data_IF_426669259012
#
_entry.id   IF_426669259012
#
_cell.length_a   1.000
_cell.length_b   1.000
_cell.length_c   1.000
_cell.angle_alpha   90.00
_cell.angle_beta   90.00
_cell.angle_gamma   90.00
#
_symmetry.space_group_name_H-M   'P 1'
#
loop_
_entity.id
_entity.type
_entity.pdbx_description
1 polymer ?
#
# COMPACT_ATOMS: atom_id res chain seq x y z
N UNK A 1 -5.51 1.55 39.08
CA UNK A 1 -5.06 0.96 40.05
C UNK A 1 -3.15 0.72 39.78
N UNK A 2 -2.85 0.78 38.95
CA UNK A 2 -1.25 1.07 38.79
C UNK A 2 -0.72 2.37 38.97
N UNK A 3 -1.97 3.55 38.24
CA UNK A 3 -1.54 4.84 38.16
C UNK A 3 -1.72 5.61 39.27
N UNK A 4 -2.37 5.06 40.46
CA UNK A 4 -3.01 5.66 41.68
C UNK A 4 -1.51 5.55 42.45
N UNK A 5 -0.58 4.14 42.76
CA UNK A 5 0.75 3.40 42.97
C UNK A 5 1.69 4.72 42.43
N UNK A 6 1.78 4.65 40.68
CA UNK A 6 2.71 5.61 40.26
C UNK A 6 2.49 6.66 41.20
N UNK A 7 1.71 8.10 41.15
CA UNK A 7 1.51 9.36 41.40
C UNK A 7 1.74 9.27 43.42
N UNK A 8 1.82 7.76 44.15
CA UNK A 8 2.28 8.00 45.49
C UNK A 8 3.80 7.76 45.69
N UNK A 9 4.43 7.69 43.97
CA UNK A 9 6.21 7.79 44.63
C UNK A 9 6.58 8.91 44.97
N UNK A 10 7.84 8.92 45.80
CA UNK A 10 8.64 10.02 45.99
C UNK A 10 9.54 10.07 44.94
N UNK A 11 9.56 10.77 43.73
CA UNK A 11 10.83 10.99 42.73
C UNK A 11 12.19 11.40 43.32
N UNK A 12 11.91 12.36 44.25
CA UNK A 12 13.14 12.72 45.03
C UNK A 12 14.24 11.58 45.39
N UNK A 13 13.74 10.70 45.98
CA UNK A 13 14.27 9.54 46.08
C UNK A 13 14.67 8.38 44.81
N UNK A 14 14.32 8.66 44.00
CA UNK A 14 14.62 7.57 42.98
C UNK A 14 15.63 8.06 42.30
N UNK A 15 16.84 7.13 41.94
CA UNK A 15 17.71 7.45 41.13
C UNK A 15 16.97 7.43 39.09
N UNK A 16 18.12 8.16 38.22
CA UNK A 16 17.48 8.35 37.04
C UNK A 16 17.14 7.32 36.38
N UNK A 17 17.79 6.04 36.62
CA UNK A 17 17.62 4.48 35.97
C UNK A 17 16.10 4.58 36.62
N UNK A 18 15.57 4.82 37.93
CA UNK A 18 14.39 4.69 38.48
C UNK A 18 13.76 5.59 37.78
N UNK A 19 13.62 6.69 37.76
CA UNK A 19 12.94 7.85 37.01
C UNK A 19 12.67 7.28 35.83
N UNK A 20 13.59 7.17 34.99
CA UNK A 20 13.32 6.55 33.51
C UNK A 20 12.08 5.37 33.49
N UNK A 21 12.30 4.34 33.93
CA UNK A 21 11.40 2.91 33.94
C UNK A 21 9.93 4.10 34.64
N UNK A 22 10.18 4.85 35.91
CA UNK A 22 8.97 5.56 36.42
C UNK A 22 8.32 5.94 35.30
N UNK A 23 8.51 6.91 34.56
CA UNK A 23 7.82 7.79 33.46
C UNK A 23 7.48 6.86 32.33
N UNK A 24 8.84 5.85 31.96
CA UNK A 24 8.58 5.12 30.71
C UNK A 24 6.95 4.05 31.48
N UNK A 25 6.52 3.52 32.32
CA UNK A 25 5.65 3.33 33.03
C UNK A 25 4.44 4.20 32.88
N UNK A 26 4.67 5.39 33.48
CA UNK A 26 3.61 6.47 33.24
C UNK A 26 3.29 6.50 31.50
N UNK A 27 4.16 6.73 31.14
CA UNK A 27 3.53 6.68 29.77
C UNK A 27 2.83 5.83 28.73
N UNK A 28 2.79 4.42 29.28
CA UNK A 28 2.28 3.40 28.74
C UNK A 28 0.87 3.33 29.47
N UNK A 29 0.98 4.09 30.52
CA UNK A 29 -0.23 3.90 31.64
C UNK A 29 -1.25 5.17 30.34
N UNK A 30 -0.75 6.23 30.37
CA UNK A 30 -1.24 7.38 29.52
C UNK A 30 -2.10 6.85 28.21
N UNK A 31 -0.85 5.78 27.51
CA UNK A 31 -1.42 5.28 26.27
C UNK A 31 -2.19 4.53 25.89
N UNK A 32 -2.29 3.77 27.05
CA UNK A 32 -3.93 2.92 27.28
C UNK A 32 -5.14 3.46 27.71
N UNK A 33 -5.08 4.66 28.47
CA UNK A 33 -6.11 5.41 28.45
C UNK A 33 -5.88 6.53 26.87
N UNK A 34 -5.69 6.62 26.02
CA UNK A 34 -5.18 7.28 24.79
C UNK A 34 -5.01 8.83 25.30
N UNK A 35 -4.59 8.98 26.18
CA UNK A 35 -4.16 10.38 26.77
C UNK A 35 -2.45 10.56 26.01
N UNK A 36 -2.50 10.62 24.46
CA UNK A 36 -1.28 10.99 23.89
C UNK A 36 -0.22 12.47 24.45
N UNK A 37 -1.33 13.00 24.54
CA UNK A 37 -0.52 14.46 25.25
C UNK A 37 0.38 14.14 26.65
N UNK A 38 -0.62 13.59 27.72
CA UNK A 38 0.60 13.66 29.06
C UNK A 38 1.18 11.93 28.67
N UNK A 39 1.13 11.11 27.74
CA UNK A 39 2.48 9.72 27.38
C UNK A 39 3.54 10.80 26.53
N UNK A 40 3.21 11.65 25.61
CA UNK A 40 4.61 12.76 25.02
C UNK A 40 5.12 13.05 26.06
N UNK A 41 4.41 13.83 27.35
CA UNK A 41 5.03 14.33 28.53
C UNK A 41 6.11 13.30 29.43
N UNK A 42 5.40 12.55 29.47
CA UNK A 42 6.01 11.41 30.37
C UNK A 42 7.62 10.86 29.05
N UNK A 43 7.35 11.17 27.92
CA UNK A 43 7.97 10.38 27.11
C UNK A 43 9.61 11.63 27.31
N UNK A 44 9.02 12.76 27.75
CA UNK A 44 9.80 13.79 27.36
C UNK A 44 11.18 13.88 29.12
N UNK A 45 10.45 13.48 30.15
CA UNK A 45 10.14 13.15 31.66
C UNK A 45 11.62 12.25 31.61
N UNK A 46 11.50 10.80 30.60
CA UNK A 46 12.20 9.95 30.70
C UNK A 46 13.62 10.19 29.67
N UNK A 47 13.63 10.70 28.56
CA UNK A 47 14.55 11.33 27.95
C UNK A 47 15.65 11.97 29.04
N UNK A 48 15.17 13.17 29.78
CA UNK A 48 15.61 14.08 30.90
C UNK A 48 16.91 12.90 32.03
N UNK A 49 16.13 11.59 32.08
CA UNK A 49 16.72 10.87 32.93
C UNK A 49 17.61 9.29 31.97
N UNK A 50 17.65 9.39 30.42
CA UNK A 50 18.50 8.66 29.96
C UNK A 50 19.70 9.23 29.50
N UNK A 51 20.55 8.04 29.89
CA UNK A 51 22.24 8.40 29.38
C UNK A 51 22.39 7.33 28.49
N UNK A 52 21.96 6.75 28.11
CA UNK A 52 21.90 5.41 26.98
C UNK A 52 21.93 5.56 25.57
N UNK A 53 22.32 6.45 24.44
CA UNK A 53 22.19 6.69 23.56
C UNK A 53 21.10 6.50 22.38
N UNK A 54 21.15 4.73 22.77
CA UNK A 54 19.76 4.04 21.64
C UNK A 54 18.85 3.70 22.22
N UNK A 55 18.65 3.62 23.83
CA UNK A 55 17.62 4.25 24.55
C UNK A 55 16.90 4.77 24.07
N UNK A 56 17.72 6.85 24.17
CA UNK A 56 17.10 8.01 23.86
C UNK A 56 16.95 8.07 22.38
N UNK A 57 17.52 7.42 21.49
CA UNK A 57 17.03 7.17 20.26
C UNK A 57 15.52 6.56 20.01
N UNK A 58 15.28 5.36 21.02
CA UNK A 58 14.50 4.44 20.79
C UNK A 58 13.36 5.25 21.47
N UNK A 59 13.17 6.31 22.47
CA UNK A 59 12.27 6.87 22.90
C UNK A 59 11.66 8.15 22.16
N UNK A 60 12.81 8.60 21.57
CA UNK A 60 12.78 9.83 20.27
C UNK A 60 11.12 9.16 19.16
N UNK A 61 11.61 8.06 18.71
CA UNK A 61 10.94 7.05 17.64
C UNK A 61 9.52 6.97 18.50
N UNK A 62 9.21 6.59 19.61
CA UNK A 62 7.93 6.44 20.15
C UNK A 62 7.52 7.83 20.44
N UNK A 63 8.34 8.87 20.64
CA UNK A 63 7.33 9.97 21.21
C UNK A 63 6.95 10.33 19.86
N UNK A 64 7.47 10.12 18.43
CA UNK A 64 6.93 10.69 17.37
C UNK A 64 5.88 9.85 17.15
N UNK A 65 6.16 8.20 17.19
CA UNK A 65 5.10 7.44 16.79
C UNK A 65 3.62 8.45 17.79
N UNK A 66 3.69 8.56 18.84
CA UNK A 66 2.41 8.77 19.48
C UNK A 66 1.94 10.16 19.38
N UNK A 67 2.70 10.92 18.46
CA UNK A 67 2.52 12.21 17.79
C UNK A 67 1.40 12.05 16.69
N UNK A 68 2.42 11.11 15.95
CA UNK A 68 1.75 10.71 14.19
C UNK A 68 0.33 10.42 14.86
N UNK A 69 0.27 9.32 15.46
CA UNK A 69 -1.18 8.36 15.68
C UNK A 69 -2.01 9.30 16.48
N UNK A 70 -2.18 10.31 16.92
CA UNK A 70 -2.67 11.32 17.58
C UNK A 70 -3.55 12.01 16.49
N UNK A 71 -5.16 12.36 17.17
CA UNK A 71 -5.92 12.95 16.44
C UNK A 71 -5.75 14.02 15.79
N UNK A 72 -5.57 14.71 14.78
CA UNK A 72 -5.31 16.50 14.31
C UNK A 72 -5.93 17.23 15.38
N UNK A 73 -6.70 17.60 15.88
CA UNK A 73 -7.54 17.81 16.72
C UNK A 73 -6.83 18.01 18.63
N UNK A 74 -6.48 17.30 18.54
CA UNK A 74 -5.62 17.04 19.73
C UNK A 74 -4.34 17.86 19.90
N UNK A 75 -4.08 17.15 18.85
CA UNK A 75 -2.76 18.24 18.64
C UNK A 75 -2.48 19.64 18.52
N UNK A 76 -3.76 20.45 17.86
CA UNK A 76 -3.89 21.73 17.47
C UNK A 76 -4.40 22.38 19.51
N UNK A 77 -5.01 21.48 19.79
CA UNK A 77 -5.54 22.14 20.93
C UNK A 77 -4.60 22.25 22.20
N UNK A 78 -3.36 21.18 21.87
CA UNK A 78 -2.33 21.13 22.94
C UNK A 78 -1.72 21.99 23.03
N UNK A 79 -1.04 22.66 24.70
CA UNK A 79 -0.74 23.79 24.78
C UNK A 79 0.75 23.05 25.31
N UNK A 80 2.06 23.88 25.29
CA UNK A 80 3.19 23.58 25.44
C UNK A 80 3.35 24.00 26.72
N UNK A 81 2.58 24.63 27.53
CA UNK A 81 2.76 24.60 29.30
C UNK A 81 4.01 25.58 29.84
N UNK A 82 4.50 26.00 28.90
CA UNK A 82 5.98 26.77 28.67
C UNK A 82 7.09 25.73 29.00
N UNK A 83 6.59 24.86 28.47
CA UNK A 83 7.56 23.37 28.20
C UNK A 83 8.42 23.78 26.76
N UNK A 84 9.60 24.24 26.80
CA UNK A 84 10.37 23.94 24.87
C UNK A 84 10.18 23.03 24.91
N UNK A 85 10.63 21.65 25.46
CA UNK A 85 11.06 20.04 24.87
C UNK A 85 8.96 20.16 24.36
N UNK A 86 8.16 20.16 24.93
CA UNK A 86 7.05 20.07 24.65
C UNK A 86 6.53 20.69 23.34
N UNK A 87 6.90 22.24 23.34
CA UNK A 87 6.96 23.24 22.44
C UNK A 87 7.74 22.75 21.18
N UNK A 88 9.03 21.88 21.52
CA UNK A 88 9.49 21.83 19.92
C UNK A 88 8.77 20.68 19.55
N UNK A 89 8.50 19.65 20.35
CA UNK A 89 7.37 17.99 19.78
C UNK A 89 6.20 18.90 19.05
N UNK A 90 5.33 19.55 19.03
CA UNK A 90 4.19 20.05 19.09
C UNK A 90 4.44 20.66 17.35
N UNK A 91 5.11 21.62 17.64
CA UNK A 91 5.78 22.19 16.56
C UNK A 91 6.05 21.66 15.04
N UNK A 92 7.13 20.37 15.69
CA UNK A 92 7.71 19.22 14.91
C UNK A 92 6.47 18.49 14.25
N UNK A 93 5.34 17.78 15.07
CA UNK A 93 4.15 17.14 14.04
C UNK A 93 3.21 18.57 13.35
N UNK A 94 2.97 19.56 13.89
CA UNK A 94 2.33 20.49 13.04
C UNK A 94 2.82 21.08 12.28
N UNK A 95 4.10 20.70 11.88
CA UNK A 95 5.07 21.18 10.16
C UNK A 95 4.89 19.67 9.48
N UNK A 96 4.96 18.79 10.13
CA UNK A 96 4.67 17.25 9.30
C UNK A 96 3.13 17.18 8.40
N UNK A 97 2.21 17.57 9.79
CA UNK A 97 0.82 17.59 9.60
C UNK A 97 0.35 18.56 8.50
N UNK A 98 1.20 19.69 8.66
CA UNK A 98 0.70 20.85 7.40
C UNK A 98 1.08 20.23 6.34
N UNK A 99 1.90 20.05 5.88
CA UNK A 99 3.11 19.93 4.98
C UNK A 99 3.32 18.11 4.03
N UNK A 100 2.52 17.53 4.72
CA UNK A 100 2.29 16.10 4.45
C UNK A 100 2.14 15.54 2.53
N UNK A 101 1.08 16.78 2.31
CA UNK A 101 0.80 16.28 0.92
C UNK A 101 1.97 17.02 -0.07
N UNK A 102 2.76 17.90 0.42
CA UNK A 102 3.81 19.12 -0.77
C UNK A 102 5.09 18.20 -0.02
N UNK A 103 5.93 17.66 -0.56
CA UNK A 103 7.29 16.91 0.12
C UNK A 103 8.29 17.72 0.26
N UNK A 104 8.30 18.27 -0.88
CA UNK A 104 9.27 19.79 -0.86
C UNK A 104 9.03 21.03 0.16
N UNK A 105 7.98 21.02 0.43
CA UNK A 105 7.33 21.73 1.50
C UNK A 105 7.71 21.05 2.93
N UNK A 106 7.63 19.62 2.94
CA UNK A 106 7.69 18.96 4.09
C UNK A 106 9.14 19.23 4.47
N UNK A 107 10.10 19.04 3.45
CA UNK A 107 11.58 18.98 3.89
C UNK A 107 11.97 20.30 4.33
N UNK A 108 11.55 21.28 3.33
CA UNK A 108 11.83 22.87 3.67
C UNK A 108 11.23 22.66 5.26
N UNK A 109 10.31 22.75 5.98
CA UNK A 109 9.78 22.68 6.66
C UNK A 109 10.41 21.97 8.41
N UNK A 110 11.22 20.96 8.20
CA UNK A 110 11.46 19.93 8.72
C UNK A 110 12.89 20.33 9.31
N UNK A 111 14.07 21.03 7.87
CA UNK A 111 14.79 21.94 8.08
C UNK A 111 14.70 22.88 8.69
N UNK A 112 13.62 23.58 8.67
CA UNK A 112 13.47 25.01 9.71
C UNK A 112 13.18 24.62 11.09
N UNK A 113 12.43 24.03 11.33
CA UNK A 113 11.83 22.88 12.76
C UNK A 113 13.35 22.82 13.33
N UNK A 114 14.44 21.94 12.63
CA UNK A 114 15.57 21.65 13.32
C UNK A 114 16.59 22.67 13.23
N UNK A 115 16.70 24.10 12.53
CA UNK A 115 17.07 24.99 13.08
C UNK A 115 16.83 25.88 13.79
N UNK A 116 15.69 25.57 14.44
CA UNK A 116 14.44 26.65 15.09
C UNK A 116 14.94 26.15 16.61
N UNK A 117 14.89 24.62 16.74
CA UNK A 117 15.08 24.06 18.22
C UNK A 117 16.39 22.84 17.93
N UNK A 118 17.26 23.62 17.46
CA UNK A 118 18.73 22.80 17.36
C UNK A 118 19.33 21.98 18.76
N UNK A 119 18.71 22.26 20.27
CA UNK A 119 19.26 22.07 21.52
C UNK A 119 17.82 20.74 22.03
N UNK A 120 16.98 20.67 20.89
CA UNK A 120 15.66 19.70 20.81
C UNK A 120 16.75 17.88 20.64
N UNK A 121 15.79 17.16 21.82
CA UNK A 121 16.01 15.94 21.63
C UNK A 121 15.92 15.14 20.33
N UNK A 122 14.42 15.39 19.51
CA UNK A 122 14.63 15.42 18.12
C UNK A 122 15.42 15.87 17.25
N UNK A 123 16.07 17.17 17.81
CA UNK A 123 17.23 17.82 16.54
C UNK A 123 18.55 16.90 16.59
N UNK A 124 18.62 16.28 17.97
CA UNK A 124 19.96 15.59 18.00
C UNK A 124 19.52 14.17 17.69
N UNK A 125 18.44 13.40 17.62
CA UNK A 125 18.09 11.85 17.39
C UNK A 125 17.05 12.52 16.33
N UNK A 126 17.17 12.66 15.30
CA UNK A 126 16.14 13.01 14.41
C UNK A 126 15.29 11.44 14.38
N UNK A 127 13.79 11.82 14.57
CA UNK A 127 12.85 10.77 14.31
C UNK A 127 13.38 9.75 12.95
N UNK A 128 13.67 8.51 13.39
CA UNK A 128 14.01 7.73 11.83
C UNK A 128 12.97 7.77 10.73
N UNK A 129 11.83 7.92 11.13
CA UNK A 129 10.77 8.06 9.87
C UNK A 129 10.48 9.20 9.06
N UNK A 130 11.33 10.53 9.67
CA UNK A 130 11.74 11.48 9.01
C UNK A 130 13.19 11.75 8.45
N UNK A 131 14.12 10.74 8.56
CA UNK A 131 15.05 10.98 8.57
C UNK A 131 15.38 11.45 6.58
N UNK A 132 14.74 10.55 5.82
CA UNK A 132 14.31 10.67 4.66
C UNK A 132 13.42 11.89 4.14
N UNK A 133 13.17 12.67 4.84
CA UNK A 133 11.96 13.77 4.11
C UNK A 133 13.28 14.73 4.72
N UNK A 134 14.55 14.93 5.03
CA UNK A 134 15.51 15.67 5.39
C UNK A 134 15.80 16.38 4.30
N UNK A 135 16.44 15.06 3.48
CA UNK A 135 17.53 15.35 2.06
C UNK A 135 16.71 14.91 0.94
N UNK A 136 15.12 14.97 0.96
CA UNK A 136 13.97 14.88 0.42
C UNK A 136 14.69 15.74 -1.31
N UNK A 137 14.35 14.88 -2.51
CA UNK A 137 14.34 15.69 -3.87
C UNK A 137 13.39 15.07 -4.66
N UNK A 138 12.85 16.07 -5.18
CA UNK A 138 11.91 15.72 -5.83
C UNK A 138 12.39 15.07 -7.11
N UNK A 139 11.53 14.15 -7.36
CA UNK A 139 12.16 13.24 -8.98
C UNK A 139 12.15 14.15 -10.04
N UNK A 140 13.22 13.77 -10.56
CA UNK A 140 13.46 14.51 -11.93
C UNK A 140 14.72 14.02 -12.97
N UNK A 141 13.41 13.43 -14.09
CA UNK A 141 14.38 13.08 -14.74
C UNK A 141 14.51 12.72 -16.25
N UNK A 142 15.71 13.01 -16.52
CA UNK A 142 16.50 12.80 -17.49
C UNK A 142 16.15 12.07 -18.85
N UNK A 143 15.90 11.04 -18.84
CA UNK A 143 15.95 10.05 -19.62
C UNK A 143 15.28 8.64 -19.01
N UNK A 144 14.36 8.12 -19.73
CA UNK A 144 13.88 6.82 -18.84
C UNK A 144 14.25 5.74 -20.37
N UNK A 145 14.46 4.80 -19.63
CA UNK A 145 14.47 3.05 -20.34
C UNK A 145 13.10 2.13 -20.20
N UNK A 146 12.55 2.27 -21.02
CA UNK A 146 11.37 1.63 -20.60
C UNK A 146 11.38 -0.06 -21.72
N UNK A 147 11.37 -1.37 -20.90
CA UNK A 147 12.13 -2.73 -20.58
C UNK A 147 10.32 -3.85 -20.90
N UNK A 148 10.19 -3.86 -21.70
CA UNK A 148 9.03 -4.88 -22.01
C UNK A 148 9.28 -5.66 -23.33
N UNK A 149 8.38 -7.08 -23.54
CA UNK A 149 8.42 -7.63 -23.91
C UNK A 149 7.59 -7.32 -25.49
N UNK A 150 8.36 -7.13 -26.41
CA UNK A 150 7.87 -6.33 -27.59
C UNK A 150 7.61 -7.34 -28.95
N UNK A 151 8.01 -8.58 -28.99
CA UNK A 151 7.97 -9.56 -29.57
C UNK A 151 7.57 -10.71 -29.08
N UNK A 152 7.63 -11.95 -30.26
CA UNK A 152 7.28 -13.08 -29.89
C UNK A 152 6.14 -13.27 -29.04
N UNK A 153 5.81 -14.26 -28.06
CA UNK A 153 4.68 -14.64 -27.10
C UNK A 153 3.97 -13.41 -26.74
N UNK A 154 4.85 -12.46 -26.01
CA UNK A 154 4.84 -11.41 -24.68
C UNK A 154 4.57 -10.14 -25.46
N UNK A 155 4.43 -9.68 -27.35
CA UNK A 155 4.06 -8.75 -27.83
C UNK A 155 3.11 -8.02 -27.49
N UNK A 156 1.75 -8.54 -27.16
CA UNK A 156 0.44 -8.17 -27.33
C UNK A 156 0.31 -7.55 -26.19
N UNK A 157 0.84 -8.06 -24.93
CA UNK A 157 1.09 -7.54 -23.23
C UNK A 157 2.21 -6.32 -23.71
N UNK A 158 3.06 -6.54 -24.17
CA UNK A 158 4.27 -5.45 -24.05
C UNK A 158 3.82 -4.20 -24.58
N UNK A 159 3.11 -4.74 -25.95
CA UNK A 159 2.66 -2.89 -26.80
C UNK A 159 1.37 -2.74 -26.15
N UNK A 160 0.50 -3.17 -25.53
CA UNK A 160 -0.42 -2.78 -25.05
C UNK A 160 0.10 -1.71 -23.58
N UNK A 161 0.70 -1.96 -22.90
CA UNK A 161 1.48 -1.73 -21.61
C UNK A 161 1.94 -0.73 -22.14
N UNK A 162 2.87 -0.55 -23.53
CA UNK A 162 3.61 0.80 -24.15
C UNK A 162 2.77 2.18 -24.65
N UNK A 163 1.23 1.25 -24.48
CA UNK A 163 0.18 2.31 -25.49
C UNK A 163 0.06 3.09 -24.48
N UNK A 164 -0.32 2.68 -22.73
CA UNK A 164 -0.59 2.69 -21.80
C UNK A 164 0.10 3.94 -21.27
N UNK A 165 1.32 3.63 -21.31
CA UNK A 165 2.47 4.47 -20.72
C UNK A 165 2.96 5.75 -21.94
N UNK A 166 3.09 5.53 -23.41
CA UNK A 166 3.16 6.80 -24.51
C UNK A 166 1.64 7.73 -23.97
N UNK A 167 0.57 7.08 -24.07
CA UNK A 167 -0.57 7.70 -23.69
C UNK A 167 -0.21 8.57 -22.67
N UNK A 168 0.22 7.88 -21.27
CA UNK A 168 0.08 8.51 -20.01
C UNK A 168 1.62 10.10 -20.42
N UNK A 169 2.62 9.87 -20.77
CA UNK A 169 3.89 10.45 -21.20
C UNK A 169 3.15 11.69 -21.81
N UNK A 170 2.42 11.19 -23.63
CA UNK A 170 1.74 12.90 -23.68
C UNK A 170 2.81 13.61 -24.89
N UNK A 171 2.22 14.88 -24.40
CA UNK A 171 3.47 15.86 -24.89
C UNK A 171 4.86 15.73 -23.42
N UNK A 172 5.26 14.97 -23.23
CA UNK A 172 6.73 15.10 -21.76
C UNK A 172 7.42 15.53 -22.86
N UNK A 173 8.97 15.95 -22.52
CA UNK A 173 9.40 16.14 -23.14
C UNK A 173 10.76 14.89 -22.85
N UNK A 174 10.65 14.40 -21.71
CA UNK A 174 11.98 13.11 -21.11
C UNK A 174 11.73 11.89 -21.96
N UNK A 175 12.76 11.57 -22.79
CA UNK A 175 13.44 10.79 -24.25
C UNK A 175 13.04 9.40 -23.18
N UNK A 176 12.43 8.58 -24.38
CA UNK A 176 11.76 7.48 -23.72
C UNK A 176 12.93 6.48 -24.97
N UNK A 177 13.91 5.77 -24.21
CA UNK A 177 14.86 4.32 -24.95
C UNK A 177 13.87 3.42 -25.04
N UNK A 178 13.15 2.68 -25.83
CA UNK A 178 12.46 1.12 -25.69
C UNK A 178 13.76 0.13 -26.21
N UNK A 179 13.49 -1.00 -24.71
CA UNK A 179 14.21 -2.24 -25.07
C UNK A 179 13.11 -3.70 -25.12
N UNK A 180 13.23 -4.40 -26.20
CA UNK A 180 13.18 -5.59 -26.45
C UNK A 180 13.49 -6.98 -25.16
N UNK A 181 12.76 -6.78 -24.14
CA UNK A 181 13.15 -7.72 -23.70
C UNK A 181 12.63 -9.07 -23.96
N UNK A 182 12.52 -9.72 -24.95
CA UNK A 182 12.15 -10.62 -25.67
C UNK A 182 13.20 -11.58 -26.78
N UNK A 183 14.18 -10.42 -26.91
CA UNK A 183 15.22 -10.58 -27.74
C UNK A 183 16.70 -10.07 -27.09
N UNK A 184 16.64 -9.63 -26.25
CA UNK A 184 17.76 -9.43 -25.20
C UNK A 184 17.32 -9.78 -23.78
N UNK A 185 18.56 -10.19 -23.46
CA UNK A 185 18.78 -10.72 -21.85
C UNK A 185 19.06 -9.50 -20.97
N UNK A 186 18.57 -9.60 -20.05
CA UNK A 186 18.24 -8.45 -19.16
C UNK A 186 19.10 -7.74 -18.52
N UNK A 187 20.20 -8.23 -18.34
CA UNK A 187 21.55 -7.86 -18.08
C UNK A 187 22.66 -7.61 -18.82
N UNK A 188 22.20 -7.48 -20.42
CA UNK A 188 22.81 -6.60 -21.82
C UNK A 188 22.01 -5.59 -21.97
N UNK A 189 20.92 -5.18 -21.36
CA UNK A 189 19.77 -4.50 -21.61
C UNK A 189 20.15 -3.01 -20.28
N UNK A 190 20.85 -3.40 -19.10
CA UNK A 190 21.01 -2.72 -17.69
C UNK A 190 22.40 -2.52 -18.35
N UNK A 191 23.40 -3.07 -18.68
CA UNK A 191 24.39 -2.56 -19.59
C UNK A 191 24.25 -1.57 -20.87
N UNK A 192 23.84 -1.71 -21.57
CA UNK A 192 23.24 -0.71 -22.65
C UNK A 192 22.69 0.69 -22.21
N UNK A 193 21.57 0.44 -21.35
CA UNK A 193 20.85 1.25 -20.51
C UNK A 193 22.03 2.62 -19.76
N UNK A 194 23.26 1.80 -18.92
CA UNK A 194 24.16 2.28 -18.35
C UNK A 194 25.07 2.80 -19.24
N UNK A 195 25.55 2.35 -20.29
CA UNK A 195 26.43 2.88 -21.39
C UNK A 195 25.57 3.85 -22.63
N UNK A 196 24.31 4.56 -22.06
CA UNK A 196 23.62 5.29 -22.66
C UNK A 196 23.20 6.57 -22.07
N UNK A 197 23.94 6.54 -20.52
CA UNK A 197 23.31 7.26 -19.85
C UNK A 197 22.31 7.34 -18.48
N UNK A 198 21.20 6.45 -19.04
CA UNK A 198 19.82 6.31 -18.09
C UNK A 198 20.33 5.79 -17.18
N UNK A 199 19.79 6.81 -16.15
CA UNK A 199 19.16 6.38 -14.56
C UNK A 199 18.32 5.74 -14.11
N UNK A 200 16.98 5.49 -15.06
CA UNK A 200 15.75 5.48 -15.03
C UNK A 200 15.25 3.90 -15.41
N UNK A 201 14.82 3.06 -15.01
CA UNK A 201 14.16 1.91 -15.79
C UNK A 201 12.68 1.39 -15.40
N UNK A 202 12.08 1.42 -16.30
CA UNK A 202 10.82 1.04 -16.07
C UNK A 202 10.35 -0.25 -16.75
N UNK A 203 10.12 -0.90 -16.31
CA UNK A 203 10.13 -2.50 -16.82
C UNK A 203 11.56 -3.45 -15.50
N UNK A 204 12.02 -4.84 -15.88
CA UNK A 204 10.79 -5.60 -16.77
C UNK A 204 9.57 -6.23 -16.76
N UNK A 205 8.94 -7.00 -16.80
CA UNK A 205 7.62 -7.52 -16.89
C UNK A 205 8.26 -8.80 -16.49
N UNK A 206 8.49 -9.54 -16.41
CA UNK A 206 8.91 -11.08 -17.07
C UNK A 206 9.42 -11.32 -15.36
N UNK A 207 8.63 -12.12 -14.66
CA UNK A 207 9.09 -12.48 -13.34
C UNK A 207 10.62 -12.80 -13.27
N UNK A 208 10.83 -14.01 -14.18
CA UNK A 208 12.60 -14.41 -14.15
C UNK A 208 13.31 -13.44 -15.06
N UNK A 209 12.83 -11.80 -15.26
CA UNK A 209 13.82 -10.77 -15.35
C UNK A 209 13.99 -9.71 -14.13
N UNK A 210 12.93 -10.22 -12.96
CA UNK A 210 12.66 -9.45 -12.28
C UNK A 210 13.28 -10.17 -11.02
N UNK A 211 13.36 -11.55 -11.13
CA UNK A 211 14.03 -12.47 -10.55
C UNK A 211 15.66 -12.37 -10.70
N UNK A 212 15.78 -11.86 -12.22
CA UNK A 212 17.53 -11.80 -12.21
C UNK A 212 18.20 -10.19 -11.71
N UNK A 213 17.00 -9.53 -11.26
CA UNK A 213 17.71 -7.91 -10.64
C UNK A 213 17.86 -8.24 -9.21
N UNK A 214 17.04 -9.08 -8.59
CA UNK A 214 17.23 -8.99 -7.72
C UNK A 214 17.83 -9.91 -7.02
N UNK A 215 18.59 -11.16 -7.98
CA UNK A 215 19.66 -12.07 -7.75
C UNK A 215 20.86 -11.18 -7.92
N UNK A 216 21.44 -9.87 -8.30
CA UNK A 216 22.37 -9.32 -9.13
C UNK A 216 21.84 -7.74 -8.91
N UNK A 217 21.63 -7.57 -7.72
CA UNK A 217 21.28 -5.99 -7.36
C UNK A 217 22.84 -4.82 -7.71
N UNK A 218 23.51 -5.29 -7.58
CA UNK A 218 24.73 -4.10 -7.94
C UNK A 218 25.03 -3.99 -9.24
N UNK A 219 23.95 -4.72 -10.11
CA UNK A 219 23.96 -4.13 -11.73
C UNK A 219 23.35 -2.85 -11.97
N UNK A 220 22.43 -2.98 -11.10
CA UNK A 220 21.29 -1.56 -11.28
C UNK A 220 21.29 -0.43 -10.20
N UNK A 221 22.74 -0.45 -9.75
CA UNK A 221 23.31 0.27 -8.24
C UNK A 221 23.47 2.27 -9.28
N UNK A 222 22.96 2.97 -8.41
CA UNK A 222 22.78 4.08 -9.69
C UNK A 222 21.67 4.17 -10.66
N UNK A 223 20.77 3.49 -10.63
CA UNK A 223 20.13 3.94 -11.36
C UNK A 223 18.56 3.42 -10.52
N UNK A 224 17.35 4.19 -10.87
CA UNK A 224 15.81 4.23 -10.50
C UNK A 224 15.45 3.17 -11.11
N UNK A 225 14.47 1.69 -10.71
CA UNK A 225 14.08 0.85 -11.28
C UNK A 225 12.64 0.62 -11.07
N UNK A 226 11.94 0.67 -11.82
CA UNK A 226 10.34 0.31 -11.33
C UNK A 226 10.33 -1.05 -12.30
N UNK A 227 10.05 -1.98 -11.47
CA UNK A 227 10.04 -3.38 -12.02
C UNK A 227 8.66 -3.49 -12.44
N UNK A 228 7.77 -4.26 -13.67
CA UNK A 228 6.76 -4.44 -13.64
C UNK A 228 5.88 -5.49 -13.30
N UNK A 229 6.83 -6.33 -12.38
CA UNK A 229 5.87 -7.48 -11.55
C UNK A 229 6.42 -6.87 -10.03
N UNK A 230 6.29 -7.73 -9.35
CA UNK A 230 6.46 -8.57 -8.25
C UNK A 230 6.88 -10.15 -8.07
N UNK A 231 7.85 -10.76 -7.58
CA UNK A 231 7.70 -12.39 -7.09
C UNK A 231 8.17 -12.42 -5.78
N UNK A 232 8.01 -14.05 -5.39
CA UNK A 232 8.12 -14.49 -4.12
C UNK A 232 9.86 -13.91 -3.24
N UNK A 233 10.47 -13.59 -4.51
CA UNK A 233 11.63 -12.87 -3.96
C UNK A 233 11.69 -11.33 -3.91
N UNK A 234 11.13 -10.53 -3.81
CA UNK A 234 10.88 -9.65 -3.77
C UNK A 234 11.11 -9.09 -2.51
N UNK A 235 12.62 -8.10 -2.24
CA UNK A 235 13.07 -7.39 -1.17
C UNK A 235 13.52 -6.17 -1.11
N UNK A 236 13.64 -5.08 -0.04
CA UNK A 236 14.08 -3.97 -0.30
C UNK A 236 15.59 -3.80 -0.72
N UNK A 237 15.85 -3.84 -1.91
CA UNK A 237 17.05 -2.94 -3.04
C UNK A 237 16.71 -1.78 -2.90
N UNK A 238 18.09 -0.96 -2.52
CA UNK A 238 18.36 0.75 -2.76
C UNK A 238 17.49 0.90 -4.60
N UNK A 239 17.08 2.28 -4.54
CA UNK A 239 16.50 2.52 -5.53
C UNK A 239 15.81 1.55 -6.74
N UNK A 240 14.96 0.20 -6.18
CA UNK A 240 14.18 -0.74 -6.79
C UNK A 240 12.74 -0.56 -6.26
N UNK A 241 11.99 -0.16 -7.24
CA UNK A 241 10.83 -0.43 -6.77
C UNK A 241 9.62 -1.50 -7.48
N UNK A 242 8.62 -2.19 -6.93
CA UNK A 242 8.04 -3.53 -7.66
C UNK A 242 6.92 -2.69 -7.72
N UNK A 243 6.27 -2.91 -9.52
CA UNK A 243 4.81 -2.32 -9.34
C UNK A 243 3.96 -3.80 -10.11
N UNK A 244 3.16 -4.44 -10.17
CA UNK A 244 2.58 -5.12 -10.85
C UNK A 244 1.23 -5.56 -10.57
N UNK A 245 0.22 -6.17 -11.17
CA UNK A 245 -1.24 -5.96 -11.00
C UNK A 245 -1.20 -7.88 -10.14
N UNK A 246 -1.20 -7.68 -8.82
CA UNK A 246 -1.05 -8.56 -7.93
C UNK A 246 -2.16 -8.78 -7.31
N UNK A 247 -2.60 -9.86 -7.36
CA UNK A 247 -3.94 -10.76 -6.77
C UNK A 247 -4.06 -10.45 -5.38
N UNK A 248 -2.54 -10.49 -4.74
CA UNK A 248 -2.24 -10.05 -3.24
C UNK A 248 -2.83 -8.90 -3.27
N UNK A 249 -2.95 -7.70 -4.07
CA UNK A 249 -3.05 -6.40 -3.35
C UNK A 249 -4.75 -6.75 -3.20
N UNK A 250 -5.40 -7.39 -4.07
CA UNK A 250 -7.04 -7.73 -4.41
C UNK A 250 -7.09 -7.88 -3.06
N UNK A 251 -6.82 -9.20 -2.61
CA UNK A 251 -7.09 -9.81 -1.02
C UNK A 251 -6.74 -8.73 -0.70
N UNK A 252 -5.69 -7.89 -0.18
CA UNK A 252 -5.47 -6.65 1.09
C UNK A 252 -6.95 -5.74 0.64
N UNK A 253 -7.66 -5.37 0.03
CA UNK A 253 -8.47 -4.62 -0.39
C UNK A 253 -9.52 -5.29 -0.19
N UNK A 254 -9.76 -6.13 0.07
CA UNK A 254 -10.95 -7.28 0.37
C UNK A 254 -11.44 -7.12 1.61
N UNK A 255 -9.85 -7.22 2.36
CA UNK A 255 -9.80 -7.56 3.62
C UNK A 255 -10.25 -5.95 4.13
N UNK A 256 -9.92 -4.85 3.85
CA UNK A 256 -10.07 -3.45 4.25
C UNK A 256 -11.42 -3.51 3.80
N UNK A 257 -12.47 -3.79 2.98
CA UNK A 257 -13.44 -3.45 2.44
C UNK A 257 -14.86 -4.43 3.41
N UNK A 258 -14.26 -5.69 3.47
CA UNK A 258 -14.90 -6.53 4.13
C UNK A 258 -14.95 -5.93 5.85
N UNK A 259 -14.03 -5.59 6.47
CA UNK A 259 -13.80 -5.34 7.52
C UNK A 259 -14.77 -3.67 7.79
N UNK A 260 -14.74 -2.56 6.95
CA UNK A 260 -15.20 -1.62 6.47
C UNK A 260 -16.75 -2.20 6.40
N UNK A 261 -17.59 -2.74 5.98
CA UNK A 261 -18.57 -3.04 5.62
C UNK A 261 -19.17 -3.94 7.08
N UNK A 262 -18.37 -3.69 8.10
CA UNK A 262 -18.64 -4.65 9.30
C UNK A 262 -19.32 -6.64 9.43
N UNK A 263 -18.28 -6.87 8.21
CA UNK A 263 -18.03 -7.85 8.53
C UNK A 263 -17.11 -8.57 9.53
N UNK A 264 -17.21 -9.27 10.41
CA UNK A 264 -16.46 -9.94 11.83
C UNK A 264 -15.97 -11.10 11.46
N UNK A 265 -16.87 -12.06 10.73
CA UNK A 265 -16.42 -13.48 9.96
C UNK A 265 -15.47 -13.66 8.90
N UNK A 266 -15.59 -13.32 8.21
CA UNK A 266 -14.93 -13.31 6.99
C UNK A 266 -14.61 -15.32 6.33
N UNK A 267 -15.28 -15.50 5.72
CA UNK A 267 -14.85 -17.06 4.92
C UNK A 267 -14.04 -16.15 3.60
N UNK A 268 -12.66 -16.92 3.73
CA UNK A 268 -11.93 -16.58 2.60
C UNK A 268 -11.87 -18.17 1.73
N UNK A 269 -12.62 -18.22 0.30
CA UNK A 269 -12.62 -19.38 -0.14
C UNK A 269 -11.59 -19.28 -1.62
N UNK A 270 -10.25 -20.34 -1.12
CA UNK A 270 -9.51 -19.76 -2.34
C UNK A 270 -9.32 -21.25 -2.98
N UNK A 271 -9.33 -21.05 -4.21
CA UNK A 271 -8.42 -22.34 -5.41
C UNK A 271 -7.07 -23.02 -4.62
N UNK A 272 -7.64 -24.06 -4.64
CA UNK A 272 -6.63 -25.15 -4.08
C UNK A 272 -5.77 -25.39 -4.77
N UNK A 273 -4.35 -24.15 -4.96
CA UNK A 273 -2.82 -23.95 -5.72
C UNK A 273 -2.34 -23.05 -5.32
N UNK A 274 -1.08 -22.90 -5.35
CA UNK A 274 -0.02 -22.19 -5.06
C UNK A 274 -0.77 -20.25 -5.11
N UNK A 275 -1.38 -20.06 -5.94
CA UNK A 275 -1.73 -18.76 -6.32
C UNK A 275 -2.95 -18.99 -5.36
N UNK A 276 -3.90 -19.55 -4.80
CA UNK A 276 -5.13 -19.29 -3.73
C UNK A 276 -4.30 -19.32 -2.45
N UNK A 277 -3.31 -19.83 -2.22
CA UNK A 277 -2.75 -20.12 -1.00
C UNK A 277 -1.63 -18.44 -0.73
N UNK A 278 -1.35 -17.90 -1.58
CA UNK A 278 -0.59 -16.73 -1.74
C UNK A 278 -1.47 -15.53 -1.22
N UNK A 279 -2.76 -15.85 -2.23
CA UNK A 279 -3.87 -14.80 -2.32
C UNK A 279 -4.23 -14.70 -1.01
N UNK A 280 -4.60 -15.84 0.08
CA UNK A 280 -5.33 -16.25 1.12
C UNK A 280 -4.30 -15.72 2.08
N UNK A 281 -3.17 -16.10 2.19
CA UNK A 281 -1.91 -15.32 3.13
C UNK A 281 -1.95 -13.73 2.97
N UNK A 282 -1.99 -13.46 2.20
CA UNK A 282 -2.24 -11.76 2.17
C UNK A 282 -3.60 -11.06 2.20
N UNK A 283 -4.39 -12.00 2.29
CA UNK A 283 -5.92 -11.37 3.15
C UNK A 283 -5.93 -11.71 4.45
N UNK A 284 -5.12 -12.41 4.92
CA UNK A 284 -4.82 -12.97 6.55
C UNK A 284 -3.77 -12.03 6.88
N UNK A 285 -3.23 -12.16 6.36
CA UNK A 285 -2.00 -10.81 7.02
C UNK A 285 -2.53 -9.51 7.32
N UNK A 286 -3.44 -9.29 5.96
CA UNK A 286 -3.94 -7.58 6.87
C UNK A 286 -5.71 -7.82 7.58
N UNK A 287 -5.72 -8.85 7.45
CA UNK A 287 -7.01 -9.20 8.57
C UNK A 287 -6.50 -9.16 9.86
N UNK A 288 -5.16 -9.83 10.17
CA UNK A 288 -5.06 -9.77 11.44
C UNK A 288 -4.96 -8.33 12.25
N UNK A 289 -4.53 -7.53 11.05
CA UNK A 289 -4.15 -5.84 11.42
C UNK A 289 -5.29 -5.04 11.92
N UNK A 290 -6.27 -5.64 11.34
CA UNK A 290 -7.73 -4.84 11.28
C UNK A 290 -8.21 -5.49 12.13
N UNK A 291 -8.14 -6.98 12.76
CA UNK A 291 -8.74 -7.93 13.61
C UNK A 291 -8.12 -7.93 14.96
N UNK A 292 -7.11 -8.01 15.02
CA UNK A 292 -6.28 -9.04 15.90
C UNK A 292 -6.39 -10.30 15.93
N UNK A 293 -7.27 -10.86 14.94
CA UNK A 293 -7.99 -12.51 14.80
C UNK A 293 -7.42 -12.95 13.31
N UNK A 294 -6.96 -14.53 13.11
CA UNK A 294 -6.88 -15.04 11.41
C UNK A 294 -8.45 -15.15 11.56
N UNK A 295 -8.25 -14.87 10.14
CA UNK A 295 -9.47 -15.50 8.56
C UNK A 295 -9.73 -16.63 8.94
N UNK A 296 -10.61 -17.06 8.29
CA UNK A 296 -11.18 -18.45 7.94
C UNK A 296 -10.78 -18.75 6.92
N UNK A 297 -9.72 -19.02 6.31
CA UNK A 297 -8.88 -19.36 5.07
C UNK A 297 -9.41 -20.94 4.56
N UNK A 298 -10.08 -21.06 3.51
CA UNK A 298 -10.32 -22.83 3.14
C UNK A 298 -10.41 -22.53 1.72
N UNK A 299 -9.86 -23.90 0.87
CA UNK A 299 -9.51 -24.27 -0.32
C UNK A 299 -10.50 -24.88 -0.52
N UNK A 300 -11.15 -24.19 -1.79
CA UNK A 300 -11.80 -25.05 -2.47
C UNK A 300 -11.67 -25.87 -4.08
N UNK A 301 -11.97 -27.72 -4.08
CA UNK A 301 -11.54 -28.00 -5.78
C UNK A 301 -13.27 -27.46 -6.50
N UNK A 302 -14.29 -27.75 -5.81
CA UNK A 302 -15.37 -27.71 -6.77
C UNK A 302 -16.01 -26.37 -5.82
N UNK A 303 -16.86 -25.73 -6.41
CA UNK A 303 -17.47 -24.51 -5.91
C UNK A 303 -18.79 -25.22 -5.40
N UNK A 304 -19.60 -26.08 -5.06
CA UNK A 304 -20.12 -26.73 -4.10
C UNK A 304 -19.27 -26.90 -3.02
N UNK A 305 -18.15 -26.69 -2.51
CA UNK A 305 -17.45 -27.28 -1.42
C UNK A 305 -17.81 -25.92 -0.67
N UNK A 306 -17.82 -24.79 -1.03
CA UNK A 306 -18.00 -23.53 -0.26
C UNK A 306 -19.24 -23.95 0.78
N UNK A 307 -20.08 -24.42 0.39
CA UNK A 307 -21.34 -24.43 1.23
C UNK A 307 -21.23 -25.17 2.53
N UNK A 308 -20.13 -25.58 2.87
CA UNK A 308 -19.58 -26.74 4.34
C UNK A 308 -18.97 -25.68 4.71
N UNK A 309 -18.44 -24.75 4.37
CA UNK A 309 -17.41 -23.69 4.78
C UNK A 309 -18.50 -22.68 6.03
N UNK A 310 -19.30 -22.39 5.96
CA UNK A 310 -20.19 -21.50 6.95
C UNK A 310 -20.93 -22.45 8.06
N UNK A 311 -20.91 -23.85 7.86
CA UNK A 311 -20.92 -24.31 9.10
C UNK A 311 -20.73 -23.87 10.30
N UNK A 312 -21.39 -23.44 11.45
CA UNK A 312 -21.40 -22.52 12.69
C UNK A 312 -20.86 -21.26 12.60
N UNK A 313 -21.01 -20.79 11.35
CA UNK A 313 -20.37 -19.38 11.02
C UNK A 313 -21.87 -18.73 11.56
N UNK A 314 -21.68 -17.04 12.04
CA UNK A 314 -22.92 -16.34 12.34
C UNK A 314 -23.81 -15.64 10.90
N UNK A 315 -24.28 -15.88 10.50
CA UNK A 315 -24.79 -15.27 9.24
C UNK A 315 -24.81 -14.05 8.99
N UNK A 316 -25.09 -13.30 10.09
CA UNK A 316 -24.93 -11.53 10.25
C UNK A 316 -23.87 -10.55 10.03
N UNK A 317 -23.15 -11.41 10.76
CA UNK A 317 -21.60 -10.63 10.20
C UNK A 317 -20.72 -11.64 9.74
N UNK A 318 -20.69 -12.65 8.86
CA UNK A 318 -20.25 -13.45 7.66
C UNK A 318 -20.08 -12.49 6.55
N UNK A 319 -19.00 -12.74 5.79
CA UNK A 319 -19.00 -12.60 4.44
C UNK A 319 -18.21 -13.41 3.75
N UNK A 320 -17.86 -13.62 2.44
CA UNK A 320 -17.13 -14.69 1.22
C UNK A 320 -16.58 -13.79 0.50
N UNK A 321 -15.10 -14.23 0.59
CA UNK A 321 -14.00 -13.37 -0.09
C UNK A 321 -14.03 -14.86 -0.89
N UNK A 322 -13.62 -14.70 -1.83
CA UNK A 322 -13.94 -15.92 -3.18
C UNK A 322 -13.05 -15.19 -4.89
N UNK A 323 -12.10 -15.99 -4.92
CA UNK A 323 -10.96 -15.77 -5.87
C UNK A 323 -11.44 -17.19 -6.89
N UNK A 324 -12.36 -16.45 -8.38
CA UNK A 324 -12.72 -17.69 -9.13
C UNK A 324 -12.81 -17.38 -10.22
N UNK A 325 -13.48 -17.75 -11.59
CA UNK A 325 -13.67 -17.39 -12.87
C UNK A 325 -15.43 -17.43 -13.15
N UNK A 326 -15.77 -16.38 -13.88
CA UNK A 326 -17.23 -15.80 -13.89
C UNK A 326 -18.07 -17.20 -13.34
N UNK A 327 -17.89 -18.02 -14.38
CA UNK A 327 -18.59 -19.19 -14.12
C UNK A 327 -18.69 -20.21 -13.14
N UNK A 328 -17.58 -20.11 -12.16
CA UNK A 328 -17.71 -21.13 -10.99
C UNK A 328 -18.11 -19.78 -9.88
N UNK A 329 -18.26 -18.42 -9.89
CA UNK A 329 -18.62 -17.66 -8.92
C UNK A 329 -20.45 -17.68 -9.39
N UNK A 330 -20.96 -17.95 -10.19
CA UNK A 330 -22.17 -18.35 -10.65
C UNK A 330 -22.55 -19.29 -9.88
N UNK A 331 -21.99 -20.17 -10.15
CA UNK A 331 -22.56 -21.75 -9.47
C UNK A 331 -22.63 -21.63 -7.78
N UNK A 332 -21.95 -21.22 -7.20
CA UNK A 332 -21.33 -20.84 -5.96
C UNK A 332 -22.46 -19.98 -5.18
N UNK A 333 -22.54 -18.48 -6.16
CA UNK A 333 -23.67 -18.03 -5.99
C UNK A 333 -25.04 -18.73 -5.89
N UNK A 334 -25.33 -19.78 -6.41
CA UNK A 334 -26.64 -20.62 -6.90
C UNK A 334 -26.64 -21.09 -5.50
N UNK A 335 -25.53 -21.92 -5.12
CA UNK A 335 -25.38 -22.91 -3.80
C UNK A 335 -25.76 -21.78 -2.49
N UNK A 336 -25.31 -20.70 -2.59
CA UNK A 336 -25.38 -20.04 -1.52
C UNK A 336 -26.90 -19.58 -1.19
N UNK A 337 -27.65 -19.00 -2.60
CA UNK A 337 -28.62 -18.76 -2.11
C UNK A 337 -29.73 -19.22 -2.00
N UNK A 338 -29.55 -20.77 -1.39
CA UNK A 338 -30.43 -21.86 -1.16
C UNK A 338 -30.09 -21.99 0.15
N UNK A 339 -28.92 -22.19 0.53
CA UNK A 339 -28.01 -22.59 1.77
C UNK A 339 -27.50 -21.34 2.91
N UNK A 340 -27.04 -19.88 2.11
CA UNK A 340 -26.64 -19.45 3.33
C UNK A 340 -27.16 -18.04 2.68
N UNK A 341 -28.25 -17.53 1.86
CA UNK A 341 -29.06 -16.47 1.37
C UNK A 341 -28.71 -14.99 1.98
N UNK A 342 -28.17 -14.95 3.19
CA UNK A 342 -27.90 -13.50 3.70
C UNK A 342 -26.66 -13.19 3.80
N UNK A 343 -25.59 -14.06 3.56
CA UNK A 343 -23.99 -13.93 3.45
C UNK A 343 -23.74 -12.87 2.28
N UNK A 344 -22.79 -12.35 2.54
CA UNK A 344 -22.17 -11.06 1.49
C UNK A 344 -21.12 -11.90 0.65
N UNK A 345 -21.09 -11.47 -0.54
CA UNK A 345 -20.17 -12.18 -1.37
C UNK A 345 -19.20 -10.75 -1.83
N UNK A 346 -18.42 -11.33 -1.96
CA UNK A 346 -16.71 -10.56 -2.26
C UNK A 346 -15.72 -11.18 -3.21
N UNK A 347 -16.12 -10.44 -4.91
CA UNK A 347 -15.39 -11.54 -5.76
C UNK A 347 -13.68 -10.45 -5.99
N UNK A 348 -12.82 -11.54 -6.65
CA UNK A 348 -11.54 -10.65 -7.22
C UNK A 348 -12.07 -10.31 -8.50
N UNK A 349 -11.12 -9.14 -9.02
CA UNK A 349 -11.61 -8.79 -10.48
C UNK A 349 -11.40 -9.94 -11.61
N UNK A 350 -11.10 -11.49 -11.21
CA UNK A 350 -10.93 -12.61 -12.04
C UNK A 350 -12.43 -12.99 -12.33
N UNK A 351 -13.20 -12.61 -11.52
CA UNK A 351 -14.69 -12.71 -11.82
C UNK A 351 -15.35 -11.66 -13.02
N UNK A 352 -14.93 -10.65 -13.07
CA UNK A 352 -14.78 -9.59 -14.01
C UNK A 352 -14.17 -10.11 -15.35
N UNK A 353 -15.25 -10.11 -16.70
CA UNK A 353 -14.76 -10.16 -17.42
C UNK A 353 -15.93 -10.02 -18.81
N UNK A 354 -14.99 -9.34 -19.63
CA UNK A 354 -15.81 -8.89 -20.88
C UNK A 354 -16.94 -9.92 -21.46
N UNK A 355 -16.74 -10.65 -21.91
CA UNK A 355 -17.48 -11.87 -22.04
C UNK A 355 -19.00 -12.27 -21.24
N UNK A 356 -18.73 -11.64 -19.72
CA UNK A 356 -19.96 -11.87 -18.91
C UNK A 356 -21.36 -10.84 -19.93
N UNK A 357 -22.33 -11.86 -19.70
CA UNK A 357 -23.51 -11.73 -20.39
C UNK A 357 -24.95 -11.58 -19.53
N UNK A 358 -25.69 -10.46 -19.93
CA UNK A 358 -26.74 -10.21 -19.21
C UNK A 358 -27.18 -11.38 -18.27
N UNK A 359 -27.49 -12.09 -18.47
CA UNK A 359 -28.35 -13.77 -17.98
C UNK A 359 -27.03 -13.63 -16.35
N UNK A 360 -26.12 -13.42 -16.96
CA UNK A 360 -24.62 -13.89 -15.69
C UNK A 360 -25.25 -12.38 -14.49
N UNK A 361 -25.54 -11.55 -14.90
CA UNK A 361 -25.60 -10.47 -13.88
C UNK A 361 -27.09 -10.57 -13.64
N UNK A 362 -27.69 -10.53 -14.35
CA UNK A 362 -29.20 -11.35 -13.28
C UNK A 362 -29.16 -11.90 -12.51
N UNK A 363 -28.25 -12.97 -11.99
CA UNK A 363 -28.14 -14.18 -11.47
C UNK A 363 -27.12 -13.64 -10.04
N UNK A 364 -26.29 -12.38 -10.67
CA UNK A 364 -25.29 -11.77 -9.61
C UNK A 364 -25.72 -10.77 -8.20
N UNK A 365 -26.49 -10.58 -8.28
CA UNK A 365 -27.58 -9.48 -7.57
C UNK A 365 -26.94 -9.06 -6.07
N UNK A 366 -26.26 -8.21 -6.01
CA UNK A 366 -25.94 -7.77 -4.86
C UNK A 366 -24.28 -8.21 -4.26
N UNK A 367 -23.96 -9.13 -5.40
CA UNK A 367 -22.50 -9.31 -5.61
C UNK A 367 -21.61 -8.56 -5.54
N UNK A 368 -20.62 -8.12 -4.42
CA UNK A 368 -19.35 -7.15 -4.60
C UNK A 368 -18.00 -7.78 -5.52
N UNK A 369 -17.76 -6.74 -6.60
CA UNK A 369 -15.83 -7.22 -6.95
C UNK A 369 -15.28 -6.58 -7.09
N UNK A 370 -14.27 -6.58 -6.48
CA UNK A 370 -12.77 -5.48 -7.26
C UNK A 370 -12.17 -5.55 -8.37
N UNK A 371 -11.79 -4.06 -8.67
CA UNK A 371 -11.28 -3.95 -9.97
C UNK A 371 -10.86 -2.49 -10.37
N UNK A 372 -10.14 -2.42 -11.53
CA UNK A 372 -9.35 -1.26 -11.70
C UNK A 372 -10.15 0.17 -11.25
N UNK A 373 -10.04 1.30 -11.21
CA UNK A 373 -10.91 2.49 -11.42
C UNK A 373 -11.47 2.87 -12.61
N UNK A 374 -10.08 2.86 -13.61
CA UNK A 374 -10.38 2.70 -14.54
C UNK A 374 -12.08 2.64 -15.79
N UNK A 375 -11.86 1.53 -15.09
CA UNK A 375 -14.00 0.98 -15.22
C UNK A 375 -14.82 2.01 -14.67
N UNK A 376 -14.19 2.97 -13.91
CA UNK A 376 -15.69 3.50 -13.75
C UNK A 376 -15.78 4.92 -14.76
N UNK A 377 -14.97 4.84 -15.55
CA UNK A 377 -14.68 5.84 -16.47
C UNK A 377 -15.23 5.41 -18.00
N UNK A 378 -16.26 4.71 -18.13
CA UNK A 378 -16.49 3.81 -19.29
C UNK A 378 -17.61 5.00 -20.11
N UNK A 379 -17.63 6.01 -20.03
CA UNK A 379 -18.38 6.93 -20.89
C UNK A 379 -16.92 8.09 -21.29
N UNK A 380 -16.00 8.19 -20.85
CA UNK A 380 -14.64 8.81 -21.17
C UNK A 380 -14.33 8.32 -22.80
N UNK A 381 -14.00 9.24 -23.26
CA UNK A 381 -13.18 9.42 -24.29
C UNK A 381 -11.77 8.29 -24.56
N UNK A 382 -11.11 8.69 -23.71
CA UNK A 382 -10.28 7.52 -23.20
C UNK A 382 -10.46 6.27 -23.28
N UNK A 383 -11.29 6.14 -22.16
CA UNK A 383 -11.75 4.39 -21.95
C UNK A 383 -12.32 4.01 -24.04
N UNK A 384 -13.06 4.63 -24.37
CA UNK A 384 -13.45 4.24 -25.69
C UNK A 384 -12.62 3.80 -26.67
N UNK A 385 -11.68 5.34 -26.88
CA UNK A 385 -10.03 4.18 -27.51
C UNK A 385 -9.78 3.38 -26.86
N UNK A 386 -9.30 3.46 -25.87
CA UNK A 386 -8.79 1.90 -25.52
C UNK A 386 -9.63 0.60 -25.85
N UNK A 387 -11.05 0.31 -25.16
CA UNK A 387 -11.69 -0.74 -25.57
C UNK A 387 -11.85 -0.36 -27.01
N UNK A 388 -12.26 0.42 -27.85
CA UNK A 388 -11.42 -0.30 -29.65
C UNK A 388 -10.02 -0.56 -30.09
N UNK A 389 -9.05 -0.59 -29.34
CA UNK A 389 -7.68 -0.47 -29.57
C UNK A 389 -7.50 -2.05 -29.05
N UNK A 390 -8.16 -2.26 -27.72
CA UNK A 390 -7.66 -3.96 -27.27
C UNK A 390 -9.22 -4.79 -27.73
N UNK A 391 -10.23 -4.32 -28.48
CA UNK A 391 -11.18 -5.19 -28.75
C UNK A 391 -12.15 -5.50 -27.21
N UNK A 392 -12.62 -4.43 -26.53
CA UNK A 392 -13.02 -4.66 -25.34
C UNK A 392 -12.38 -5.48 -24.01
N UNK A 393 -11.47 -6.95 -24.17
CA UNK A 393 -11.02 -7.27 -23.94
C UNK A 393 -10.41 -6.37 -22.09
N UNK A 394 -10.65 -6.67 -21.12
CA UNK A 394 -10.94 -6.62 -19.73
C UNK A 394 -9.24 -6.76 -19.12
N UNK A 395 -8.68 -7.65 -19.61
CA UNK A 395 -7.31 -7.83 -19.54
C UNK A 395 -6.65 -7.18 -19.87
N UNK A 396 -6.30 -6.85 -20.84
CA UNK A 396 -5.41 -5.89 -22.27
C UNK A 396 -5.83 -4.89 -21.46
N UNK A 397 -7.36 -4.03 -21.03
CA UNK A 397 -7.64 -2.76 -20.26
C UNK A 397 -6.82 -2.26 -19.30
N UNK A 398 -6.72 -3.31 -18.53
CA UNK A 398 -6.00 -3.44 -17.13
C UNK A 398 -4.48 -3.46 -17.69
N UNK A 399 -3.87 -3.69 -18.79
CA UNK A 399 -2.83 -3.61 -19.16
C UNK A 399 -2.02 -2.36 -19.71
N UNK A 400 -3.02 -1.89 -20.22
CA UNK A 400 -3.26 -0.50 -20.63
C UNK A 400 -2.98 0.63 -19.34
N UNK A 401 -3.77 0.24 -18.59
CA UNK A 401 -4.19 1.30 -17.06
C UNK A 401 -2.78 0.82 -16.38
N UNK A 402 -2.19 -0.19 -16.46
CA UNK A 402 -0.99 -0.29 -15.84
C UNK A 402 0.42 0.39 -16.67
N UNK A 403 0.42 0.70 -17.99
CA UNK A 403 1.00 1.34 -18.39
C UNK A 403 1.05 2.80 -18.16
N UNK A 404 -0.06 3.06 -17.93
CA UNK A 404 -0.35 4.37 -17.90
C UNK A 404 0.41 5.21 -16.21
N UNK A 405 -0.24 3.66 -15.53
CA UNK A 405 0.23 4.27 -13.97
C UNK A 405 1.88 3.95 -13.58
N UNK A 406 2.64 3.25 -14.42
CA UNK A 406 4.14 3.45 -14.76
C UNK A 406 4.81 4.64 -15.15
N UNK A 407 4.02 5.41 -15.66
CA UNK A 407 4.30 6.64 -16.19
C UNK A 407 4.28 7.52 -15.07
N UNK A 408 3.52 7.37 -14.49
CA UNK A 408 3.38 8.00 -13.45
C UNK A 408 3.40 7.72 -12.08
N UNK A 409 4.26 6.55 -11.78
CA UNK A 409 4.90 6.40 -10.46
C UNK A 409 6.56 6.73 -10.89
N UNK A 410 6.96 6.33 -12.20
CA UNK A 410 8.10 6.39 -12.17
C UNK A 410 8.60 8.16 -11.98
N UNK A 411 7.62 8.60 -12.47
CA UNK A 411 7.65 10.69 -12.55
C UNK A 411 7.81 10.63 -10.90
N UNK A 412 7.19 9.91 -9.87
CA UNK A 412 6.90 10.21 -8.53
C UNK A 412 7.89 9.62 -7.38
N UNK A 413 9.23 8.82 -7.81
CA UNK A 413 9.66 7.54 -7.59
C UNK A 413 10.16 7.80 -6.19
N UNK A 414 10.97 8.84 -6.45
CA UNK A 414 11.57 9.38 -5.05
C UNK A 414 10.41 9.57 -4.11
N UNK A 415 9.56 10.40 -4.05
CA UNK A 415 8.18 10.98 -3.43
C UNK A 415 7.31 9.17 -2.81
N UNK A 416 7.66 8.48 -4.01
CA UNK A 416 6.88 7.13 -3.29
C UNK A 416 8.08 6.52 -2.13
N UNK A 417 9.00 6.36 -2.53
CA UNK A 417 9.87 5.79 -1.88
C UNK A 417 10.51 5.92 -0.29
N UNK A 418 10.27 7.96 -0.01
CA UNK A 418 11.18 8.39 0.52
C UNK A 418 10.18 8.86 1.53
N UNK A 419 8.76 9.24 1.10
CA UNK A 419 7.69 9.74 1.53
C UNK A 419 6.90 8.89 2.20
N UNK A 420 6.91 8.97 3.68
CA UNK A 420 5.59 7.49 4.41
C UNK A 420 4.07 8.13 4.38
N UNK A 421 3.48 7.33 3.87
CA UNK A 421 2.02 7.75 3.15
C UNK A 421 1.37 8.23 2.20
N UNK A 422 2.76 8.14 1.29
CA UNK A 422 2.47 9.41 0.15
C UNK A 422 1.25 8.11 -0.98
N UNK A 423 0.70 8.66 -1.71
CA UNK A 423 -0.33 7.90 -2.28
C UNK A 423 -0.55 8.61 -3.94
N UNK A 424 -1.13 8.00 -4.72
CA UNK A 424 -1.08 8.39 -6.03
C UNK A 424 -2.10 7.58 -6.62
N UNK A 425 -3.07 8.70 -7.40
CA UNK A 425 -4.24 8.27 -7.36
C UNK A 425 -4.43 7.57 -9.07
N UNK A 426 -3.91 6.51 -9.54
CA UNK A 426 -3.91 5.96 -10.49
C UNK A 426 -5.12 5.13 -11.10
N UNK A 427 -4.86 4.73 -12.58
CA UNK A 427 -6.27 3.53 -13.48
C UNK A 427 -6.34 2.89 -12.56
N UNK A 428 -5.24 2.05 -12.00
CA UNK A 428 -5.19 1.29 -11.85
C UNK A 428 -5.72 0.55 -9.92
N UNK A 429 -5.68 1.87 -9.06
CA UNK A 429 -6.08 2.25 -7.72
C UNK A 429 -5.80 3.32 -7.04
N UNK A 430 -5.57 3.40 -5.65
CA UNK A 430 -5.09 4.00 -5.23
C UNK A 430 -3.54 3.27 -5.21
N UNK A 431 -2.50 3.88 -5.00
CA UNK A 431 -1.09 3.68 -5.23
C UNK A 431 -0.44 3.71 -4.15
N UNK A 432 0.61 3.51 -3.40
CA UNK A 432 1.67 3.09 -2.20
C UNK A 432 2.65 2.43 -2.12
N UNK A 433 3.43 2.60 -1.16
CA UNK A 433 4.61 1.72 -1.30
C UNK A 433 4.75 1.34 0.33
N UNK A 434 4.96 -0.18 0.50
CA UNK A 434 5.29 -0.59 1.39
C UNK A 434 7.05 -0.30 1.79
N UNK A 435 7.48 -0.71 2.92
CA UNK A 435 8.98 -1.36 3.12
C UNK A 435 10.09 -1.19 2.32
N UNK A 436 9.45 -2.02 1.20
CA UNK A 436 10.63 -3.21 0.31
C UNK A 436 10.53 -2.46 -1.35
N UNK A 437 9.29 -1.02 -1.12
CA UNK A 437 8.93 -0.62 -2.28
C UNK A 437 8.38 -1.31 -3.08
N UNK A 438 7.40 -1.90 -2.41
CA UNK A 438 6.45 -3.07 -3.43
C UNK A 438 4.94 -2.07 -3.27
N UNK A 439 4.39 -1.89 -4.50
CA UNK A 439 3.57 -0.92 -5.07
C UNK A 439 1.92 -1.24 -4.37
N UNK A 440 1.38 -1.18 -3.78
CA UNK A 440 -0.18 -1.65 -3.20
C UNK A 440 -0.61 -0.99 -4.19
N UNK A 441 -2.07 -1.44 -4.04
CA UNK A 441 -3.27 -0.99 -4.80
C UNK A 441 -4.41 -1.33 -4.23
N UNK A 442 -5.36 0.09 -3.88
CA UNK A 442 -6.23 -0.26 -3.37
C UNK A 442 -7.06 0.12 -4.28
N UNK A 443 -7.89 -0.99 -4.51
CA UNK A 443 -8.80 -1.46 -5.76
C UNK A 443 -10.08 -0.05 -5.65
N UNK A 444 -11.29 -0.12 -6.24
CA UNK A 444 -12.27 -0.06 -6.64
C UNK A 444 -13.28 -1.05 -6.66
N UNK A 445 -14.14 -1.07 -5.80
CA UNK A 445 -15.25 -1.65 -5.55
C UNK A 445 -16.42 -1.54 -6.47
N UNK A 446 -17.42 -2.69 -7.10
CA UNK A 446 -18.36 -2.54 -8.08
C UNK A 446 -19.35 -3.67 -7.23
N UNK A 447 -20.61 -3.34 -7.45
CA UNK A 447 -21.47 -3.96 -6.96
C UNK A 447 -22.45 -4.32 -7.84
N UNK A 448 -22.91 -5.74 -8.42
CA UNK A 448 -24.52 -5.77 -9.67
C UNK A 448 -25.79 -5.31 -8.19
N UNK A 449 -26.30 -4.51 -9.00
CA UNK A 449 -27.37 -3.97 -9.17
C UNK A 449 -28.73 -4.01 -10.09
N UNK A 450 -29.52 -5.19 -9.65
CA UNK A 450 -30.53 -5.12 -11.30
C UNK A 450 -30.19 -5.48 -12.24
N UNK A 451 -29.44 -6.12 -12.48
CA UNK A 451 -28.53 -6.79 -13.36
C UNK A 451 -27.45 -5.83 -14.41
N UNK A 452 -27.23 -4.66 -13.35
CA UNK A 452 -26.05 -3.78 -13.78
C UNK A 452 -25.12 -3.35 -12.88
N UNK A 453 -24.12 -3.21 -13.26
CA UNK A 453 -22.62 -2.72 -12.50
C UNK A 453 -22.98 -1.24 -12.02
N UNK A 454 -22.28 -1.57 -10.64
CA UNK A 454 -22.27 0.19 -10.25
C UNK A 454 -21.08 0.00 -9.44
N UNK A 455 -20.10 1.28 -9.34
CA UNK A 455 -19.34 1.49 -8.24
C UNK A 455 -19.79 1.82 -7.10
N UNK A 456 -19.54 1.24 -5.79
CA UNK A 456 -19.98 1.38 -4.59
C UNK A 456 -19.04 2.55 -3.77
N UNK A 457 -19.26 3.43 -3.00
CA UNK A 457 -18.74 3.93 -2.27
C UNK A 457 -17.17 3.14 -1.22
N UNK A 458 -16.28 3.44 -1.34
CA UNK A 458 -15.33 3.19 0.02
C UNK A 458 -15.65 3.64 1.27
#
# INVERSE_FOLDING_TARGET
>A
MAEGKLRALDLTKLSPSQKSRYYETFAQTAENRKDVIEAVKARIKMDENLTDMQRRKDNVDKTWSLLRSANTAVINNASDEGSVALGGWLTLIKAYNDNIRQPVQLSQALQSWKSAYPNHVAATFFPKELESLLNFQQTNLAQIGLVLPLSGDGQILGTTIQSGFNDAKGDSTIPVQVFDSSTTPINDIIAQAKASGIKALVGPLLKQNVDAIIANPSAVQGMDVLTLNATANTQAINQVCYYGLSPEDEAESAANKMWKDGIRNPIVAMPQNDLGQRVGNAFNVRWQRLAGTDANIRYYNLPADITYFFQGTPQDTAGLYVVSSPDELAEIKGYLDTSNPNVRIYASSRSNAASNTPEYYAKMNGVQFSDIPFFKQSDSSQYQKVAGSTGGEFQLMRLYAMGSDAWLLINHFNELRQVPGYTLSGLTGQLSADSNCDVDRDMTWYQVQDGNVVAVAN
#
